data_IF_422922778495
#
_entry.id   IF_422922778495
#
_cell.length_a   1.000
_cell.length_b   1.000
_cell.length_c   1.000
_cell.angle_alpha   90.00
_cell.angle_beta   90.00
_cell.angle_gamma   90.00
#
_symmetry.space_group_name_H-M   'P 1'
#
loop_
_entity.id
_entity.type
_entity.pdbx_description
1 polymer ?
#
# COMPACT_ATOMS: atom_id res chain seq x y z
N UNK A 1 -20.19 32.50 -81.08
CA UNK A 1 -19.16 33.69 -81.48
C UNK A 1 -18.13 33.50 -80.45
N UNK A 2 -17.26 33.23 -81.16
CA UNK A 2 -15.54 33.37 -80.50
C UNK A 2 -15.13 33.31 -79.09
N UNK A 3 -14.27 32.54 -78.85
CA UNK A 3 -13.01 32.76 -79.07
C UNK A 3 -12.40 33.39 -78.11
N UNK A 4 -11.12 33.33 -77.12
CA UNK A 4 -10.21 32.82 -77.55
C UNK A 4 -9.52 32.84 -76.51
N UNK A 5 -8.36 31.51 -76.07
CA UNK A 5 -7.20 31.71 -75.01
C UNK A 5 -6.38 32.45 -74.22
N UNK A 6 -6.15 31.62 -73.23
CA UNK A 6 -4.50 31.26 -73.22
C UNK A 6 -4.00 31.71 -71.90
N UNK A 7 -3.91 31.38 -71.11
CA UNK A 7 -2.39 31.35 -70.65
C UNK A 7 -1.76 30.24 -69.36
N UNK A 8 -1.23 29.48 -69.12
CA UNK A 8 -0.59 29.11 -68.52
C UNK A 8 0.08 29.87 -66.83
N UNK A 9 0.01 30.08 -65.25
CA UNK A 9 0.81 30.11 -64.81
C UNK A 9 0.69 29.25 -63.48
N UNK A 10 1.76 28.40 -63.55
CA UNK A 10 1.90 27.69 -62.15
C UNK A 10 2.87 28.79 -61.06
N UNK A 11 1.81 28.39 -59.92
CA UNK A 11 2.41 28.64 -58.60
C UNK A 11 2.35 27.88 -57.43
N UNK A 12 2.98 26.72 -57.12
CA UNK A 12 2.86 25.66 -56.34
C UNK A 12 2.58 26.71 -54.82
N UNK A 13 1.45 26.05 -54.31
CA UNK A 13 1.82 26.59 -52.92
C UNK A 13 1.81 25.00 -52.54
N UNK A 14 2.98 24.80 -51.52
CA UNK A 14 3.14 23.84 -50.69
C UNK A 14 2.99 23.80 -49.52
N UNK A 15 1.42 22.83 -49.70
CA UNK A 15 0.65 22.62 -48.79
C UNK A 15 1.60 22.07 -47.73
N UNK A 16 2.83 22.69 -46.71
CA UNK A 16 2.81 21.52 -45.44
C UNK A 16 1.94 21.33 -44.56
N UNK A 17 1.76 19.85 -44.88
CA UNK A 17 1.69 18.78 -44.00
C UNK A 17 1.76 19.01 -42.53
N UNK A 18 1.47 19.55 -41.56
CA UNK A 18 2.19 19.60 -40.42
C UNK A 18 0.79 18.43 -39.75
N UNK A 19 1.72 17.16 -40.21
CA UNK A 19 0.93 16.15 -39.33
C UNK A 19 0.97 16.43 -38.39
N UNK A 20 0.02 16.05 -37.75
CA UNK A 20 -0.19 16.36 -36.47
C UNK A 20 0.08 14.85 -36.05
N UNK A 21 1.18 14.35 -35.88
CA UNK A 21 1.35 12.74 -35.36
C UNK A 21 0.93 12.53 -33.76
N UNK A 22 -0.20 12.50 -33.62
CA UNK A 22 -0.67 12.17 -32.92
C UNK A 22 -0.15 11.07 -32.05
N UNK A 23 0.81 11.13 -31.20
CA UNK A 23 1.55 9.70 -30.39
C UNK A 23 0.74 8.73 -30.30
N UNK A 24 0.81 7.96 -30.56
CA UNK A 24 -0.14 6.33 -30.39
C UNK A 24 0.27 6.26 -29.17
N UNK A 25 -1.51 6.06 -28.56
CA UNK A 25 -1.69 6.01 -27.46
C UNK A 25 -0.86 4.47 -26.42
N UNK A 26 0.06 4.75 -25.63
CA UNK A 26 0.08 3.59 -25.14
C UNK A 26 -0.62 3.20 -23.55
N UNK A 27 -1.36 1.82 -23.77
CA UNK A 27 -1.37 1.14 -22.83
C UNK A 27 -0.99 0.22 -22.08
N UNK A 28 -0.79 0.47 -21.10
CA UNK A 28 -0.24 -0.40 -19.84
C UNK A 28 -1.25 -1.19 -18.65
N UNK A 29 -0.99 -2.17 -18.60
CA UNK A 29 -1.91 -2.87 -17.84
C UNK A 29 -1.39 -3.13 -16.31
N UNK A 30 -2.09 -2.56 -15.70
CA UNK A 30 -1.49 -2.60 -13.88
C UNK A 30 -2.75 -3.67 -13.33
N UNK A 31 -2.22 -4.86 -12.70
CA UNK A 31 -2.36 -5.83 -11.94
C UNK A 31 -2.08 -5.47 -10.31
N UNK A 32 -3.10 -5.42 -9.59
CA UNK A 32 -3.54 -5.20 -8.24
C UNK A 32 -3.71 -6.06 -7.79
N UNK A 33 -3.12 -6.39 -6.29
CA UNK A 33 -3.09 -7.42 -5.47
C UNK A 33 -3.60 -6.96 -3.74
N UNK A 34 -4.61 -7.60 -3.18
CA UNK A 34 -5.14 -7.34 -1.93
C UNK A 34 -5.94 -8.32 -1.42
N UNK A 35 -6.20 -7.68 0.07
CA UNK A 35 -7.12 -8.71 0.62
C UNK A 35 -8.35 -7.85 0.34
N UNK A 36 -9.14 -8.33 -0.91
CA UNK A 36 -10.80 -7.74 -0.78
C UNK A 36 -11.81 -8.33 -0.14
N UNK A 37 -11.39 -9.71 0.69
CA UNK A 37 -12.74 -10.51 1.60
C UNK A 37 -11.27 -10.78 2.78
N UNK A 38 -12.05 -11.12 3.63
CA UNK A 38 -11.67 -12.08 5.47
C UNK A 38 -11.06 -10.82 5.81
N UNK A 39 -10.37 -10.85 6.89
CA UNK A 39 -9.97 -10.46 8.22
C UNK A 39 -9.47 -8.83 8.11
N UNK A 40 -8.62 -9.12 6.77
CA UNK A 40 -7.72 -7.52 6.31
C UNK A 40 -8.38 -6.96 5.19
N UNK A 41 -10.09 -7.22 5.02
CA UNK A 41 -10.07 -6.42 3.82
C UNK A 41 -10.56 -5.04 3.94
N UNK A 42 -10.54 -3.99 5.07
CA UNK A 42 -10.21 -3.01 5.14
C UNK A 42 -8.70 -2.75 4.17
N UNK A 43 -8.19 -3.08 4.34
CA UNK A 43 -6.76 -2.42 3.85
C UNK A 43 -6.85 -2.45 2.15
N UNK A 44 -7.02 -3.75 1.73
CA UNK A 44 -7.03 -3.93 0.15
C UNK A 44 -8.01 -3.30 -0.44
N UNK A 45 -9.39 -3.24 -0.10
CA UNK A 45 -10.67 -2.03 -0.58
C UNK A 45 -9.88 -0.40 -0.74
N UNK A 46 -8.97 -0.54 0.37
CA UNK A 46 -8.67 1.30 0.61
C UNK A 46 -7.71 1.38 -0.74
N UNK A 47 -6.66 0.08 -0.45
CA UNK A 47 -5.42 0.26 -1.73
C UNK A 47 -6.26 0.10 -3.15
N UNK A 48 -7.24 -1.05 -3.52
CA UNK A 48 -7.89 -1.02 -4.62
C UNK A 48 -8.72 0.57 -4.92
N UNK A 49 -9.22 0.89 -4.50
CA UNK A 49 -9.83 2.43 -4.23
C UNK A 49 -9.28 3.70 -4.59
N UNK A 50 -8.06 3.48 -4.15
CA UNK A 50 -6.87 4.40 -4.16
C UNK A 50 -6.57 4.68 -5.02
N UNK A 51 -6.23 3.54 -5.77
CA UNK A 51 -5.63 3.16 -7.37
C UNK A 51 -6.75 3.43 -8.36
N UNK A 52 -8.07 2.54 -8.06
CA UNK A 52 -8.69 3.08 -9.16
C UNK A 52 -9.20 4.84 -9.77
N UNK A 53 -8.84 5.39 -8.18
CA UNK A 53 -9.15 7.01 -8.54
C UNK A 53 -8.16 7.86 -9.12
N UNK A 54 -6.82 6.96 -8.64
CA UNK A 54 -5.59 7.69 -9.80
C UNK A 54 -5.69 7.01 -11.26
N UNK A 55 -5.99 5.86 -11.45
CA UNK A 55 -6.18 5.16 -12.62
C UNK A 55 -7.03 6.47 -13.53
N UNK A 56 -8.07 6.57 -13.08
CA UNK A 56 -8.92 7.12 -13.88
C UNK A 56 -8.94 8.66 -13.82
N UNK A 57 -8.23 9.69 -13.31
CA UNK A 57 -7.86 10.75 -13.19
C UNK A 57 -6.69 10.94 -14.28
N UNK A 58 -5.59 9.85 -14.56
CA UNK A 58 -4.49 9.77 -15.09
C UNK A 58 -4.95 9.39 -16.83
N UNK A 59 -6.55 8.68 -16.95
CA UNK A 59 -6.86 8.50 -17.82
C UNK A 59 -7.60 9.43 -18.84
N UNK A 60 -7.98 10.01 -17.53
CA UNK A 60 -8.83 11.25 -17.72
C UNK A 60 -7.79 12.52 -18.78
N UNK A 61 -6.43 12.23 -18.27
CA UNK A 61 -5.33 13.54 -18.65
C UNK A 61 -5.54 13.83 -20.18
N UNK A 62 -5.94 12.98 -20.73
CA UNK A 62 -5.95 12.41 -22.17
C UNK A 62 -4.16 12.40 -23.07
N UNK A 63 -3.40 12.14 -21.91
CA UNK A 63 -2.22 11.80 -22.50
C UNK A 63 -1.74 10.29 -23.07
N UNK A 64 -0.62 10.66 -23.65
CA UNK A 64 -0.11 9.20 -24.87
C UNK A 64 0.05 7.85 -23.75
N UNK A 65 -0.10 8.25 -22.21
CA UNK A 65 -0.24 6.66 -21.43
C UNK A 65 -1.22 6.71 -20.96
N UNK A 66 -2.36 5.38 -21.19
CA UNK A 66 -3.27 5.36 -20.49
C UNK A 66 -3.21 3.51 -19.71
N UNK A 67 -3.78 3.44 -19.15
CA UNK A 67 -3.61 2.07 -17.59
C UNK A 67 -5.42 1.84 -17.64
N UNK A 68 -5.33 0.19 -18.03
CA UNK A 68 -5.88 -0.94 -17.73
C UNK A 68 -5.48 -1.15 -16.72
N UNK A 69 -6.73 -1.56 -15.38
CA UNK A 69 -6.57 -2.06 -14.37
C UNK A 69 -7.25 -3.13 -13.84
N UNK A 70 -6.87 -3.80 -13.50
CA UNK A 70 -7.38 -5.40 -12.65
C UNK A 70 -6.98 -5.41 -11.13
N UNK A 71 -7.64 -6.27 -10.60
CA UNK A 71 -7.32 -6.62 -9.15
C UNK A 71 -7.55 -7.30 -8.36
N UNK A 72 -7.05 -8.56 -7.61
CA UNK A 72 -7.74 -9.24 -7.68
C UNK A 72 -7.48 -9.81 -6.09
N UNK A 73 -8.41 -10.33 -5.46
CA UNK A 73 -8.36 -10.86 -4.18
C UNK A 73 -7.63 -12.05 -4.05
N UNK A 74 -6.29 -11.87 -2.65
CA UNK A 74 -5.61 -12.81 -2.46
C UNK A 74 -5.63 -12.81 -1.05
N UNK A 75 -6.79 -12.33 -0.23
CA UNK A 75 -7.84 -12.84 1.14
C UNK A 75 -6.34 -12.96 2.20
N UNK A 76 -5.68 -11.96 1.79
CA UNK A 76 -4.70 -12.05 3.05
C UNK A 76 -3.35 -13.20 3.45
N UNK A 77 -3.73 -14.00 2.36
CA UNK A 77 -2.99 -15.26 2.32
C UNK A 77 -1.85 -15.62 1.34
N UNK A 78 -0.67 -15.72 1.23
CA UNK A 78 0.33 -16.11 0.27
C UNK A 78 -0.08 -16.79 -1.07
N UNK A 79 -0.67 -18.22 -0.70
CA UNK A 79 -0.71 -18.85 -1.57
C UNK A 79 -1.86 -18.63 -2.25
N UNK A 80 -2.72 -17.97 -1.81
CA UNK A 80 -3.77 -17.31 -2.70
C UNK A 80 -3.44 -16.27 -3.47
N UNK A 81 -1.83 -15.08 -2.77
CA UNK A 81 -1.80 -14.22 -3.27
C UNK A 81 -0.79 -14.59 -4.39
N UNK A 82 0.36 -15.18 -4.99
CA UNK A 82 0.13 -15.99 -5.88
C UNK A 82 -0.44 -17.13 -6.76
N UNK A 83 -1.99 -17.68 -6.79
CA UNK A 83 -2.94 -17.41 -7.32
C UNK A 83 -3.23 -16.18 -8.55
N UNK A 84 -3.79 -15.24 -7.28
CA UNK A 84 -3.85 -13.81 -7.90
C UNK A 84 -2.82 -13.54 -8.78
N UNK A 85 -1.43 -13.57 -8.47
CA UNK A 85 -0.79 -13.31 -9.60
C UNK A 85 -0.69 -14.16 -10.63
N UNK A 86 -1.14 -15.23 -10.73
CA UNK A 86 -0.79 -16.11 -12.18
C UNK A 86 -2.17 -15.81 -13.12
N UNK A 87 -3.27 -15.26 -12.05
CA UNK A 87 -4.62 -15.08 -12.70
C UNK A 87 -4.33 -13.61 -13.59
N UNK A 88 -3.46 -12.81 -13.09
CA UNK A 88 -2.92 -11.47 -13.80
C UNK A 88 -2.03 -11.81 -14.70
N UNK A 89 -1.00 -12.81 -15.09
CA UNK A 89 0.14 -13.26 -16.05
C UNK A 89 -1.36 -13.75 -16.89
N UNK A 90 -2.24 -14.60 -16.77
CA UNK A 90 -3.13 -14.82 -17.61
C UNK A 90 -3.67 -13.94 -18.77
N UNK A 91 -3.82 -12.64 -17.99
CA UNK A 91 -4.44 -11.69 -18.36
C UNK A 91 -3.32 -10.34 -19.10
N UNK A 92 -2.18 -10.83 -19.53
CA UNK A 92 -1.44 -10.16 -19.82
C UNK A 92 -0.89 -8.88 -18.89
N UNK A 93 -0.71 -8.82 -18.01
CA UNK A 93 -0.27 -7.87 -16.91
C UNK A 93 1.06 -7.02 -17.29
N UNK A 94 1.17 -5.64 -17.36
CA UNK A 94 2.91 -5.60 -17.55
C UNK A 94 3.24 -4.90 -16.60
N UNK A 95 2.67 -4.74 -15.27
CA UNK A 95 2.89 -4.19 -14.00
C UNK A 95 2.47 -4.44 -12.72
N UNK A 96 3.16 -5.43 -12.00
CA UNK A 96 2.47 -5.51 -10.19
C UNK A 96 2.67 -4.46 -9.18
N UNK A 97 1.72 -4.22 -9.34
CA UNK A 97 1.21 -3.65 -7.96
C UNK A 97 -0.12 -3.97 -6.67
N UNK A 98 0.71 -4.02 -5.78
CA UNK A 98 0.90 -4.42 -4.67
C UNK A 98 1.87 -5.78 -4.22
N UNK A 99 1.52 -6.46 -2.97
CA UNK A 99 0.29 -7.28 -2.48
C UNK A 99 0.10 -5.73 -1.31
N UNK A 100 -1.01 -5.55 -1.11
CA UNK A 100 -1.47 -4.65 0.09
C UNK A 100 -0.69 -4.92 1.72
N UNK A 101 -0.85 -6.27 1.82
CA UNK A 101 0.14 -6.53 3.07
C UNK A 101 1.23 -7.61 3.10
N UNK A 102 2.04 -7.71 4.04
CA UNK A 102 3.25 -8.11 4.24
C UNK A 102 3.73 -9.56 3.97
N UNK A 103 2.79 -10.65 4.19
CA UNK A 103 3.11 -11.88 4.22
C UNK A 103 2.50 -12.68 2.64
N UNK A 104 1.65 -11.88 2.17
CA UNK A 104 1.15 -12.40 0.74
C UNK A 104 2.57 -11.73 -0.50
N UNK A 105 2.39 -10.61 0.27
CA UNK A 105 4.12 -9.61 -0.47
C UNK A 105 5.09 -10.61 -0.63
N UNK A 106 5.49 -11.08 0.22
CA UNK A 106 6.62 -11.61 0.02
C UNK A 106 6.43 -13.03 -0.94
N UNK A 107 5.73 -13.88 -0.81
CA UNK A 107 5.45 -14.48 -1.30
C UNK A 107 5.15 -14.35 -3.02
N UNK A 108 4.54 -13.36 -3.62
CA UNK A 108 4.16 -12.85 -5.07
C UNK A 108 5.60 -11.98 -5.35
N UNK A 109 6.61 -11.52 -4.54
CA UNK A 109 7.83 -10.77 -4.98
C UNK A 109 8.54 -11.97 -5.00
N UNK A 110 8.64 -12.98 -4.99
CA UNK A 110 9.22 -14.25 -5.05
C UNK A 110 9.47 -14.59 -5.84
N UNK A 111 7.97 -14.81 -6.30
CA UNK A 111 7.32 -15.10 -8.01
C UNK A 111 7.91 -13.95 -9.13
N UNK A 112 7.80 -12.53 -8.55
CA UNK A 112 7.87 -11.76 -9.59
C UNK A 112 9.45 -11.04 -9.87
N UNK A 113 9.91 -11.29 -8.74
CA UNK A 113 11.45 -10.96 -9.05
C UNK A 113 12.12 -12.82 -9.87
N UNK A 114 11.58 -13.61 -9.95
CA UNK A 114 11.79 -14.96 -10.59
C UNK A 114 11.52 -14.47 -12.07
N UNK A 115 9.68 -14.07 -12.13
CA UNK A 115 9.71 -13.94 -13.83
C UNK A 115 9.84 -12.35 -14.52
N UNK A 116 10.76 -11.72 -13.71
CA UNK A 116 10.99 -10.54 -13.58
C UNK A 116 9.57 -8.96 -14.25
N UNK A 117 9.04 -9.20 -13.40
CA UNK A 117 7.87 -8.11 -13.47
C UNK A 117 8.33 -6.71 -12.52
N UNK A 118 7.76 -6.00 -12.82
CA UNK A 118 8.26 -4.76 -11.88
C UNK A 118 7.02 -4.80 -11.16
N UNK A 119 7.55 -4.41 -9.28
CA UNK A 119 6.17 -4.48 -8.50
C UNK A 119 6.54 -3.50 -8.00
N UNK A 120 5.28 -2.97 -7.51
CA UNK A 120 5.29 -1.42 -6.53
C UNK A 120 4.50 -1.95 -4.98
N UNK A 121 5.11 -2.49 -3.98
CA UNK A 121 3.75 -2.66 -3.15
C UNK A 121 3.43 -1.28 -2.37
N UNK A 122 2.26 -0.52 -2.14
CA UNK A 122 1.53 0.43 -1.32
C UNK A 122 1.63 0.57 0.04
N UNK A 123 2.05 -1.00 0.54
CA UNK A 123 1.89 -0.98 2.00
C UNK A 123 2.50 -2.04 2.81
N UNK A 124 3.46 -2.88 2.36
CA UNK A 124 3.89 -3.91 2.61
C UNK A 124 5.08 -4.09 3.07
N UNK A 125 5.11 -3.67 4.60
CA UNK A 125 6.49 -2.63 5.12
C UNK A 125 7.44 -3.65 5.30
N UNK A 126 7.24 -4.84 5.42
CA UNK A 126 8.83 -5.51 5.67
C UNK A 126 9.97 -5.61 5.14
N UNK A 127 11.09 -5.40 5.41
CA UNK A 127 12.27 -5.11 4.60
C UNK A 127 12.50 -6.76 3.72
N UNK A 128 11.61 -7.78 3.95
CA UNK A 128 11.86 -8.81 3.61
C UNK A 128 11.70 -9.06 1.79
N UNK A 129 10.23 -7.95 2.08
CA UNK A 129 9.59 -7.64 0.62
C UNK A 129 10.36 -7.70 -0.59
N UNK A 130 11.47 -6.68 -0.20
CA UNK A 130 12.85 -6.30 -1.14
C UNK A 130 14.04 -6.66 -0.96
N UNK A 131 14.12 -7.33 -0.12
CA UNK A 131 15.35 -7.96 0.42
C UNK A 131 15.69 -8.89 -0.82
N UNK A 132 16.89 -8.25 -1.32
CA UNK A 132 17.71 -9.35 -2.71
C UNK A 132 16.86 -9.26 -4.24
N UNK A 133 15.83 -8.25 -4.36
CA UNK A 133 15.13 -8.25 -5.55
C UNK A 133 15.66 -6.92 -5.88
N UNK A 134 15.70 -6.77 -7.36
CA UNK A 134 15.94 -5.00 -7.82
C UNK A 134 15.27 -4.64 -8.00
N UNK A 135 13.62 -5.56 -8.42
CA UNK A 135 12.43 -4.81 -8.68
C UNK A 135 11.24 -4.73 -8.48
N UNK A 136 11.80 -4.94 -7.07
CA UNK A 136 10.69 -5.12 -5.98
C UNK A 136 10.58 -3.84 -4.98
N UNK A 137 9.55 -2.78 -4.73
CA UNK A 137 9.93 -1.49 -4.67
C UNK A 137 8.73 -1.37 -3.55
N UNK A 138 9.07 -0.49 -2.33
CA UNK A 138 7.74 -0.24 -1.29
C UNK A 138 7.82 1.61 -1.85
N UNK A 139 6.47 1.62 -1.48
CA UNK A 139 6.00 2.85 -1.30
C UNK A 139 5.98 3.45 0.33
N UNK A 140 5.76 2.58 1.16
CA UNK A 140 5.29 2.60 2.29
C UNK A 140 6.76 2.87 3.14
N UNK A 141 7.19 3.35 3.95
CA UNK A 141 7.75 2.86 5.10
C UNK A 141 8.42 1.70 5.23
N UNK A 142 9.62 1.19 6.07
CA UNK A 142 9.93 0.07 6.56
C UNK A 142 9.35 -0.36 8.17
N UNK A 143 9.09 -1.83 8.67
CA UNK A 143 8.75 -2.25 9.98
C UNK A 143 9.72 -1.89 10.96
N UNK A 144 10.72 -2.03 10.54
CA UNK A 144 11.80 -1.51 11.69
C UNK A 144 11.92 0.22 11.57
N UNK A 145 11.84 1.07 10.84
CA UNK A 145 11.95 2.38 10.65
C UNK A 145 10.49 2.66 11.63
N UNK A 146 9.15 2.22 11.38
CA UNK A 146 8.46 2.11 12.18
C UNK A 146 8.30 2.01 13.85
N UNK A 147 8.63 0.69 14.45
CA UNK A 147 9.04 0.70 15.23
C UNK A 147 10.48 1.75 16.00
N UNK A 148 11.05 1.88 15.18
CA UNK A 148 12.32 3.55 15.49
C UNK A 148 11.41 4.65 16.09
N UNK A 149 10.33 4.75 15.09
CA UNK A 149 9.46 6.09 15.06
C UNK A 149 8.77 5.73 16.59
N UNK A 150 7.62 5.01 16.39
CA UNK A 150 6.88 4.76 17.86
C UNK A 150 7.50 4.79 19.24
N UNK A 151 8.65 4.13 19.05
CA UNK A 151 9.45 3.86 20.31
C UNK A 151 10.05 5.42 20.39
N UNK A 152 10.78 6.31 20.10
CA UNK A 152 11.29 7.65 19.91
C UNK A 152 9.94 8.52 20.22
N UNK A 153 8.63 8.08 20.03
CA UNK A 153 7.86 9.54 20.24
C UNK A 153 7.17 8.44 21.64
N UNK A 154 7.28 7.60 22.06
CA UNK A 154 7.16 6.80 23.69
C UNK A 154 7.57 7.66 24.55
N UNK A 155 9.24 7.71 24.27
CA UNK A 155 10.38 8.08 25.42
C UNK A 155 10.17 9.47 24.74
N UNK A 156 10.52 10.53 24.17
CA UNK A 156 9.87 11.68 23.31
C UNK A 156 8.79 12.63 24.57
N UNK A 157 7.96 11.56 24.35
CA UNK A 157 6.18 12.93 25.00
C UNK A 157 6.11 11.58 26.40
N UNK A 158 6.93 10.65 26.66
CA UNK A 158 6.98 9.89 28.10
C UNK A 158 5.63 9.35 28.62
N UNK A 159 4.99 8.68 27.36
CA UNK A 159 3.64 8.28 27.29
C UNK A 159 3.59 6.81 28.00
N UNK A 160 4.75 6.42 28.62
CA UNK A 160 4.45 5.32 29.57
C UNK A 160 5.87 5.10 29.94
N UNK A 161 6.05 4.68 31.19
CA UNK A 161 7.26 3.93 32.38
C UNK A 161 7.67 2.80 32.15
N UNK A 162 6.45 1.87 32.17
CA UNK A 162 6.39 0.00 31.77
C UNK A 162 5.31 -0.19 31.04
N UNK A 163 6.51 -0.76 30.25
CA UNK A 163 5.85 -0.90 28.56
C UNK A 163 5.63 -2.24 28.21
N UNK A 164 4.13 -3.14 28.08
CA UNK A 164 4.06 -4.03 27.62
C UNK A 164 4.10 -4.66 25.98
N UNK A 165 4.69 -5.09 25.18
CA UNK A 165 4.30 -5.35 24.01
C UNK A 165 3.50 -6.58 23.59
N UNK A 166 2.78 -6.93 22.65
CA UNK A 166 1.36 -7.85 22.61
C UNK A 166 2.06 -7.59 20.85
N UNK A 167 2.38 -8.93 20.38
CA UNK A 167 2.86 -9.01 18.92
C UNK A 167 2.51 -10.34 18.45
N UNK A 168 2.13 -10.54 17.08
CA UNK A 168 2.20 -11.86 16.48
C UNK A 168 3.79 -12.08 16.02
N UNK A 169 4.07 -13.41 16.48
CA UNK A 169 5.23 -14.10 16.20
C UNK A 169 5.30 -14.70 14.83
N UNK A 170 3.85 -14.88 14.14
CA UNK A 170 3.96 -15.53 12.82
C UNK A 170 4.27 -14.72 11.62
N UNK A 171 4.30 -13.31 12.07
CA UNK A 171 4.20 -12.43 10.94
C UNK A 171 5.44 -11.77 10.68
N UNK A 172 5.72 -11.38 9.84
CA UNK A 172 7.89 -10.91 9.59
C UNK A 172 7.06 -8.99 9.72
N UNK A 173 5.77 -8.65 9.49
CA UNK A 173 5.58 -7.19 9.88
C UNK A 173 5.64 -7.08 11.00
N UNK A 174 4.64 -7.92 12.00
CA UNK A 174 4.65 -7.69 13.77
C UNK A 174 5.88 -7.60 14.33
N UNK A 175 6.65 -8.59 13.94
CA UNK A 175 7.96 -9.23 14.41
C UNK A 175 9.03 -8.11 14.32
N UNK A 176 8.84 -7.38 12.88
CA UNK A 176 9.94 -6.52 12.52
C UNK A 176 10.05 -5.15 13.57
N UNK A 177 8.82 -4.96 13.62
CA UNK A 177 8.09 -3.57 13.94
C UNK A 177 8.45 -3.72 15.93
N UNK A 178 7.78 -4.97 16.63
CA UNK A 178 8.01 -5.49 17.58
C UNK A 178 9.60 -5.00 18.67
N UNK A 179 10.49 -5.49 17.49
CA UNK A 179 11.73 -5.56 17.89
C UNK A 179 12.54 -4.91 17.76
N UNK A 180 12.37 -3.69 16.53
CA UNK A 180 13.11 -2.29 16.45
C UNK A 180 12.56 -1.63 17.53
N UNK A 181 11.18 -1.30 18.05
CA UNK A 181 10.51 -0.70 18.83
C UNK A 181 11.37 -0.90 20.27
N UNK A 182 10.77 -2.10 20.95
CA UNK A 182 11.98 -2.76 22.14
C UNK A 182 12.67 -2.62 22.23
N UNK A 183 13.91 -2.87 21.26
CA UNK A 183 15.24 -1.86 21.38
C UNK A 183 15.11 -0.73 21.59
N UNK A 184 14.85 0.20 20.75
CA UNK A 184 14.70 1.39 20.86
C UNK A 184 14.15 2.27 22.60
N UNK A 185 13.30 1.45 23.10
CA UNK A 185 12.66 1.96 24.13
C UNK A 185 13.32 1.68 25.51
N UNK A 186 14.47 0.25 25.45
CA UNK A 186 15.22 -0.08 26.33
C UNK A 186 16.62 0.77 26.00
N UNK A 187 17.04 1.32 24.94
CA UNK A 187 17.86 1.52 24.43
C UNK A 187 17.75 3.02 25.42
N UNK A 188 16.74 3.95 25.34
CA UNK A 188 16.37 4.65 26.07
C UNK A 188 16.13 4.89 27.55
N UNK A 189 16.34 3.44 28.30
CA UNK A 189 16.73 3.13 29.93
C UNK A 189 15.29 2.77 30.18
N UNK A 190 13.83 2.73 28.87
CA UNK A 190 12.58 1.92 29.03
C UNK A 190 12.40 0.86 30.12
N UNK A 191 11.90 0.36 31.10
CA UNK A 191 11.41 -1.46 31.03
C UNK A 191 10.38 -1.47 30.22
N UNK A 192 10.69 -2.70 29.61
CA UNK A 192 10.18 -4.00 28.71
C UNK A 192 9.58 -4.50 29.97
N UNK A 193 8.12 -4.56 30.62
CA UNK A 193 7.74 -5.21 31.59
C UNK A 193 7.52 -6.37 31.02
N UNK A 194 6.64 -6.89 29.68
CA UNK A 194 6.11 -7.75 29.38
C UNK A 194 6.19 -7.75 27.48
N UNK A 195 6.72 -8.60 26.99
CA UNK A 195 6.91 -8.53 25.63
C UNK A 195 5.94 -10.27 25.17
N UNK A 196 4.96 -10.16 24.67
CA UNK A 196 3.70 -11.29 24.53
C UNK A 196 3.88 -11.54 23.01
N UNK A 197 3.62 -12.92 23.17
CA UNK A 197 3.38 -13.31 21.43
C UNK A 197 2.06 -14.18 21.30
N UNK A 198 1.56 -14.09 20.09
CA UNK A 198 1.04 -15.27 19.61
C UNK A 198 1.08 -15.62 18.18
N UNK A 199 1.14 -17.10 17.42
CA UNK A 199 1.16 -17.48 16.53
C UNK A 199 0.70 -17.07 15.40
N UNK A 200 -0.72 -16.49 15.10
CA UNK A 200 -1.30 -16.50 14.14
C UNK A 200 -2.64 -15.78 14.23
N UNK A 201 -2.96 -14.97 12.76
CA UNK A 201 -3.95 -13.84 13.25
C UNK A 201 -5.62 -14.66 13.67
N UNK A 202 -5.41 -15.67 13.72
CA UNK A 202 -6.68 -16.69 13.57
C UNK A 202 -6.74 -16.71 15.17
N UNK A 203 -5.82 -16.11 16.17
CA UNK A 203 -6.42 -16.36 17.14
C UNK A 203 -7.41 -15.43 17.94
N UNK A 204 -8.51 -15.94 19.16
CA UNK A 204 -9.37 -15.09 19.24
C UNK A 204 -9.62 -14.86 21.25
N UNK A 205 -8.45 -15.80 21.49
CA UNK A 205 -8.86 -15.20 22.94
C UNK A 205 -6.74 -14.97 22.94
N UNK A 206 -7.06 -13.01 23.77
CA UNK A 206 -5.55 -12.51 23.91
C UNK A 206 -5.99 -12.24 25.29
N UNK A 207 -6.51 -13.60 26.17
CA UNK A 207 -6.63 -12.77 28.08
C UNK A 207 -5.21 -13.05 28.64
N UNK A 208 -4.54 -13.91 28.31
CA UNK A 208 -2.91 -14.71 28.36
C UNK A 208 -2.08 -13.24 28.13
N UNK A 209 -1.92 -13.03 27.11
CA UNK A 209 -0.79 -11.96 27.09
C UNK A 209 -1.53 -10.68 27.72
N UNK A 210 -2.42 -10.38 27.75
CA UNK A 210 -3.31 -9.16 28.15
C UNK A 210 -2.74 -9.22 29.84
N UNK A 211 -3.12 -10.63 30.55
CA UNK A 211 -3.05 -11.07 32.02
C UNK A 211 -1.64 -10.78 32.08
N UNK A 212 -0.74 -10.97 31.69
CA UNK A 212 0.77 -10.58 31.58
C UNK A 212 1.02 -9.61 31.88
N UNK A 213 0.55 -7.99 30.52
CA UNK A 213 1.24 -7.20 31.13
C UNK A 213 0.43 -6.43 31.63
N UNK A 214 -0.58 -7.08 32.24
CA UNK A 214 -1.35 -6.29 33.38
C UNK A 214 -0.36 -6.33 35.15
N UNK A 215 -0.57 -7.84 35.08
CA UNK A 215 0.49 -8.26 36.45
C UNK A 215 1.45 -7.83 36.21
N UNK A 216 2.23 -7.44 35.68
CA UNK A 216 4.26 -6.78 35.13
C UNK A 216 4.05 -5.52 35.43
N UNK A 217 2.34 -4.72 35.27
CA UNK A 217 2.05 -3.47 35.56
C UNK A 217 2.18 -2.49 34.63
N UNK A 218 2.68 -3.38 32.88
CA UNK A 218 2.38 -1.93 32.18
C UNK A 218 1.74 -1.25 31.93
N UNK A 219 1.84 0.12 32.24
CA UNK A 219 1.19 1.46 31.47
C UNK A 219 1.25 1.87 30.41
N UNK A 220 1.67 1.47 29.88
CA UNK A 220 1.50 1.35 28.32
C UNK A 220 1.92 0.08 27.33
N UNK A 221 0.96 -0.08 26.17
CA UNK A 221 1.22 -1.61 26.18
C UNK A 221 1.29 -1.40 24.11
N UNK A 222 2.09 -1.33 23.81
CA UNK A 222 2.27 -1.70 22.22
C UNK A 222 1.73 -2.88 21.25
N UNK A 223 1.01 -2.69 20.22
CA UNK A 223 0.36 -3.19 19.85
C UNK A 223 0.50 -3.23 18.22
N UNK A 224 1.81 -3.65 17.84
CA UNK A 224 2.25 -3.74 16.47
C UNK A 224 1.64 -4.93 15.47
N UNK A 225 0.35 -4.78 15.27
CA UNK A 225 -0.70 -5.89 15.12
C UNK A 225 -2.18 -4.93 14.23
N UNK A 226 -2.62 -6.27 13.47
CA UNK A 226 -3.52 -5.91 12.16
C UNK A 226 -4.72 -5.50 13.09
N UNK A 227 -5.70 -5.12 12.62
CA UNK A 227 -6.80 -4.47 13.14
C UNK A 227 -7.82 -5.12 13.93
N UNK A 228 -8.11 -6.37 12.87
CA UNK A 228 -8.70 -7.57 13.63
C UNK A 228 -8.40 -8.26 15.01
N UNK A 229 -7.00 -8.73 15.17
CA UNK A 229 -6.54 -8.76 16.68
C UNK A 229 -6.44 -7.85 17.80
N UNK A 230 -6.42 -6.84 17.12
CA UNK A 230 -6.25 -5.33 17.96
C UNK A 230 -7.70 -5.22 18.48
N UNK A 231 -8.55 -5.45 17.91
CA UNK A 231 -9.91 -5.07 17.75
C UNK A 231 -10.13 -5.84 19.59
N UNK A 232 -10.00 -7.34 19.17
CA UNK A 232 -10.43 -8.15 20.65
C UNK A 232 -9.54 -8.06 21.28
N UNK A 233 -8.07 -7.60 21.81
CA UNK A 233 -6.99 -7.22 22.65
C UNK A 233 -8.14 -5.96 23.27
N UNK A 234 -8.28 -5.11 22.59
CA UNK A 234 -9.16 -3.83 23.23
C UNK A 234 -10.18 -3.93 24.23
N UNK A 235 -10.97 -5.28 23.25
CA UNK A 235 -12.33 -5.43 24.06
C UNK A 235 -12.17 -6.49 25.38
N UNK A 236 -11.34 -7.21 24.93
CA UNK A 236 -10.77 -8.51 26.40
C UNK A 236 -10.10 -7.32 27.21
N UNK A 237 -9.53 -6.62 27.05
CA UNK A 237 -8.82 -6.08 28.31
C UNK A 237 -9.63 -4.97 29.28
N UNK A 238 -10.53 -4.17 28.31
CA UNK A 238 -11.39 -3.11 28.85
C UNK A 238 -13.02 -4.35 29.76
N UNK A 239 -13.53 -5.27 28.95
CA UNK A 239 -14.42 -5.47 29.19
C UNK A 239 -14.47 -7.16 29.96
N UNK A 240 -13.23 -7.71 30.00
CA UNK A 240 -13.14 -8.94 30.82
C UNK A 240 -12.09 -8.68 31.75
N UNK A 241 -10.98 -8.05 31.43
CA UNK A 241 -9.74 -7.93 32.51
C UNK A 241 -9.91 -6.49 33.04
N UNK A 242 -10.97 -5.67 32.87
CA UNK A 242 -10.59 -3.95 33.33
C UNK A 242 -9.57 -3.84 33.35
N UNK A 243 -8.82 -3.56 32.45
CA UNK A 243 -7.45 -3.62 31.86
C UNK A 243 -7.06 -2.64 30.97
N UNK A 244 -6.73 -0.96 31.47
CA UNK A 244 -7.08 -0.16 30.56
C UNK A 244 -5.47 0.82 30.47
N UNK A 245 -4.56 0.31 29.88
CA UNK A 245 -3.37 1.08 30.05
C UNK A 245 -3.40 2.06 28.86
N UNK A 246 -2.64 3.00 28.55
CA UNK A 246 -2.73 3.55 27.18
C UNK A 246 -2.52 2.76 25.99
N UNK A 247 -3.07 2.27 25.23
CA UNK A 247 -2.69 0.97 24.10
C UNK A 247 -1.97 2.12 23.01
N UNK A 248 -0.47 1.72 22.34
CA UNK A 248 -0.35 2.41 20.94
C UNK A 248 0.17 1.58 20.06
N UNK A 249 -0.42 1.76 18.53
CA UNK A 249 -0.18 0.20 17.45
C UNK A 249 0.20 0.95 16.44
N UNK A 250 0.31 0.36 15.57
CA UNK A 250 1.76 0.61 14.66
C UNK A 250 0.08 1.22 13.39
N UNK A 251 0.94 1.13 12.19
CA UNK A 251 0.24 1.92 11.01
C UNK A 251 -1.39 0.36 10.72
N UNK A 252 -0.98 -0.75 11.19
CA UNK A 252 -1.78 -1.51 10.82
C UNK A 252 -3.33 -1.80 11.43
N UNK A 253 -3.28 -0.43 12.57
CA UNK A 253 -4.50 -0.54 13.18
C UNK A 253 -5.49 0.72 12.70
N UNK A 254 -4.68 1.26 11.44
CA UNK A 254 -5.53 2.14 10.70
C UNK A 254 -6.58 1.32 9.86
N UNK A 255 -7.84 2.26 9.77
CA UNK A 255 -9.47 1.37 9.62
C UNK A 255 -9.98 0.71 10.51
N UNK A 256 -9.26 0.73 11.76
CA UNK A 256 -10.05 -0.23 12.89
C UNK A 256 -11.24 0.28 13.20
N UNK A 257 -11.77 2.18 13.28
CA UNK A 257 -12.40 2.54 13.45
C UNK A 257 -13.67 2.41 12.27
N UNK A 258 -13.51 1.78 11.29
CA UNK A 258 -14.66 1.29 10.28
C UNK A 258 -14.73 -0.48 10.12
N UNK A 259 -14.47 -1.24 11.02
CA UNK A 259 -14.46 -2.21 11.19
C UNK A 259 -16.08 -2.55 11.56
N UNK A 260 -16.45 -3.72 10.60
CA UNK A 260 -18.20 -3.50 10.76
C UNK A 260 -18.07 -4.89 12.39
N UNK A 261 -19.15 -3.82 13.09
CA UNK A 261 -19.29 -4.54 14.66
C UNK A 261 -18.27 -3.87 15.31
N UNK A 262 -17.30 -3.23 15.02
CA UNK A 262 -15.96 -3.02 15.70
C UNK A 262 -16.91 -1.50 16.66
N UNK A 263 -16.98 -1.93 18.33
CA UNK A 263 -17.31 -1.02 19.65
C UNK A 263 -16.14 0.19 19.53
N UNK A 264 -16.25 1.37 18.57
CA UNK A 264 -15.48 2.78 18.59
C UNK A 264 -15.28 2.98 19.86
N UNK A 265 -16.09 2.80 20.80
CA UNK A 265 -15.78 3.78 22.39
C UNK A 265 -14.67 2.61 22.84
N UNK A 266 -14.03 1.55 21.98
CA UNK A 266 -13.03 0.99 22.86
C UNK A 266 -11.84 1.31 22.08
N UNK A 267 -11.87 2.37 21.43
CA UNK A 267 -10.43 3.46 21.08
C UNK A 267 -10.16 4.56 21.17
N UNK A 268 -11.22 5.05 22.89
CA UNK A 268 -11.32 6.30 22.95
C UNK A 268 -9.67 6.23 23.77
N UNK A 269 -8.73 7.03 23.36
CA UNK A 269 -7.43 7.22 23.72
C UNK A 269 -6.54 5.95 22.83
N UNK A 270 -6.92 5.42 22.05
CA UNK A 270 -5.76 4.36 21.45
C UNK A 270 -5.28 5.18 20.31
N UNK A 271 -3.73 5.30 20.45
CA UNK A 271 -2.94 5.76 19.64
C UNK A 271 -2.30 5.02 18.31
N UNK A 272 -2.09 5.79 16.89
CA UNK A 272 -1.57 4.94 16.65
C UNK A 272 -0.34 5.35 15.61
N UNK A 273 0.45 5.04 14.39
CA UNK A 273 1.07 5.61 13.94
C UNK A 273 0.84 5.52 12.49
N UNK A 274 0.53 6.61 11.46
CA UNK A 274 0.28 6.64 10.37
C UNK A 274 0.60 7.68 9.53
N UNK A 275 1.48 7.58 7.84
CA UNK A 275 2.08 8.38 6.83
C UNK A 275 0.74 9.60 6.66
N UNK A 276 -0.44 9.52 7.02
CA UNK A 276 -1.68 9.93 5.90
C UNK A 276 -2.66 10.96 6.94
N UNK A 277 -2.88 11.78 6.87
CA UNK A 277 -4.00 12.32 7.84
C UNK A 277 -5.27 13.25 6.76
N UNK A 278 -6.12 12.34 6.78
CA UNK A 278 -7.15 12.74 6.09
C UNK A 278 -7.70 14.31 6.25
N UNK A 279 -7.21 14.82 7.84
CA UNK A 279 -7.73 16.40 8.21
C UNK A 279 -6.91 17.47 7.69
N UNK A 280 -5.86 17.07 6.70
CA UNK A 280 -4.79 18.10 6.65
C UNK A 280 -5.42 18.62 5.49
N UNK A 281 -5.04 20.05 4.93
CA UNK A 281 -5.67 21.17 4.74
C UNK A 281 -5.00 21.30 3.59
N UNK A 282 -3.68 21.30 2.86
CA UNK A 282 -2.82 21.45 1.56
C UNK A 282 -3.51 20.66 0.55
N UNK A 283 -3.97 21.43 -0.63
CA UNK A 283 -4.58 21.11 -1.47
C UNK A 283 -5.01 19.72 -2.66
N UNK A 284 -3.63 18.95 -2.04
CA UNK A 284 -3.02 17.63 -2.53
C UNK A 284 -4.31 16.71 -2.22
N UNK A 285 -4.26 16.67 -0.61
CA UNK A 285 -4.90 15.87 0.17
C UNK A 285 -6.23 16.17 0.40
N UNK A 286 -6.53 17.34 0.83
CA UNK A 286 -8.48 17.62 0.47
C UNK A 286 -8.40 17.01 -0.83
N UNK A 287 -8.28 17.60 -2.48
CA UNK A 287 -8.87 17.04 -3.26
C UNK A 287 -9.09 15.56 -3.51
N UNK A 288 -7.80 14.77 -3.26
CA UNK A 288 -8.32 13.39 -3.17
C UNK A 288 -8.92 12.53 -2.18
N UNK A 289 -9.34 13.42 -0.46
CA UNK A 289 -9.96 13.09 -0.11
C UNK A 289 -11.35 13.33 -0.44
N UNK A 290 -12.01 14.11 -1.20
CA UNK A 290 -13.17 14.86 -1.43
C UNK A 290 -13.51 13.78 -2.50
N UNK A 291 -12.73 13.61 -3.60
CA UNK A 291 -13.00 12.56 -4.43
C UNK A 291 -13.37 11.17 -3.89
N UNK A 292 -12.42 10.66 -2.74
CA UNK A 292 -12.52 9.21 -2.02
C UNK A 292 -14.25 9.72 -1.43
N UNK A 293 -14.27 10.19 -0.78
CA UNK A 293 -15.86 10.28 -0.17
C UNK A 293 -17.19 10.65 -1.11
N UNK A 294 -16.80 11.34 -2.52
CA UNK A 294 -17.93 11.60 -3.60
C UNK A 294 -17.96 10.00 -3.64
N UNK A 295 -16.81 9.18 -3.95
CA UNK A 295 -17.21 7.90 -4.76
C UNK A 295 -17.29 6.96 -3.67
N UNK A 296 -16.88 6.81 -3.07
CA UNK A 296 -17.08 5.40 -1.83
C UNK A 296 -18.01 5.92 -0.64
N UNK A 297 -18.02 6.86 -0.14
CA UNK A 297 -18.99 7.70 0.76
C UNK A 297 -18.67 7.45 2.28
N UNK A 298 -16.78 7.62 2.35
CA UNK A 298 -16.47 6.90 3.63
C UNK A 298 -14.74 7.95 3.63
N UNK A 299 -14.44 8.14 4.75
CA UNK A 299 -13.36 8.97 4.60
C UNK A 299 -11.98 7.81 4.51
N UNK A 300 -10.75 8.57 3.62
CA UNK A 300 -10.09 7.28 2.94
C UNK A 300 -9.07 7.00 4.56
N UNK A 301 -8.33 6.15 4.63
CA UNK A 301 -7.50 5.45 5.87
C UNK A 301 -5.86 5.74 4.76
N UNK A 302 -4.77 5.76 5.44
CA UNK A 302 -3.62 5.46 4.91
C UNK A 302 -3.46 4.66 3.24
N UNK A 303 -4.31 3.58 3.63
CA UNK A 303 -4.07 2.78 2.73
C UNK A 303 -4.36 3.10 1.19
N UNK A 304 -5.55 3.63 1.48
CA UNK A 304 -5.97 4.76 0.22
C UNK A 304 -5.33 5.37 -0.55
N UNK A 305 -4.50 6.38 0.50
CA UNK A 305 -3.91 7.54 0.06
C UNK A 305 -2.12 6.54 -0.65
N UNK A 306 -1.81 5.46 -0.26
CA UNK A 306 -0.84 4.80 -0.18
C UNK A 306 -1.26 4.44 -2.11
N UNK A 307 -2.19 3.66 -2.17
CA UNK A 307 -2.44 2.98 -3.50
C UNK A 307 -2.85 4.30 -4.46
N UNK A 308 -3.23 5.12 -4.01
CA UNK A 308 -3.20 6.75 -5.16
C UNK A 308 -1.85 7.18 -5.48
N UNK A 309 -1.00 7.34 -4.65
CA UNK A 309 0.42 7.38 -4.89
C UNK A 309 1.20 6.94 -5.58
N UNK A 310 1.37 5.47 -4.85
CA UNK A 310 1.84 4.17 -5.98
C UNK A 310 1.14 4.29 -7.67
N UNK A 311 -0.10 4.42 -7.57
CA UNK A 311 0.01 4.19 -9.22
C UNK A 311 0.12 5.88 -9.68
N UNK A 312 0.45 6.94 -9.31
CA UNK A 312 1.32 8.35 -9.73
C UNK A 312 2.50 8.32 -9.96
N UNK A 313 3.26 7.30 -8.89
CA UNK A 313 4.77 7.03 -9.12
C UNK A 313 4.88 5.98 -10.11
N UNK A 314 3.92 4.99 -10.33
CA UNK A 314 4.53 4.06 -12.11
C UNK A 314 4.35 5.00 -12.84
N UNK A 315 2.96 6.08 -12.93
CA UNK A 315 3.36 6.99 -14.53
C UNK A 315 3.98 8.22 -14.42
N UNK A 316 4.42 8.43 -13.31
CA UNK A 316 5.40 9.68 -13.72
C UNK A 316 6.56 8.61 -13.88
N UNK A 317 7.39 7.15 -12.79
CA UNK A 317 7.94 6.52 -13.86
C UNK A 317 8.57 6.41 -15.53
N UNK A 318 7.13 5.59 -15.71
CA UNK A 318 6.60 5.94 -17.54
C UNK A 318 6.87 6.67 -18.29
N UNK A 319 6.61 8.30 -17.55
CA UNK A 319 6.78 9.09 -18.49
C UNK A 319 8.51 9.36 -18.69
N UNK A 320 9.31 8.92 -17.68
CA UNK A 320 10.85 8.79 -18.00
C UNK A 320 11.65 7.94 -18.21
N UNK A 321 10.73 6.76 -19.34
CA UNK A 321 11.24 6.17 -19.82
C UNK A 321 11.19 6.60 -21.35
N UNK A 322 12.40 6.45 -21.70
CA UNK A 322 12.83 7.32 -23.11
C UNK A 322 12.14 6.52 -24.58
N UNK A 323 12.22 5.19 -24.64
CA UNK A 323 11.94 4.09 -25.41
C UNK A 323 10.58 3.26 -25.09
N UNK A 324 9.56 4.02 -24.03
CA UNK A 324 8.46 3.51 -24.08
C UNK A 324 7.54 2.46 -25.46
N UNK A 325 7.60 3.46 -26.40
CA UNK A 325 7.15 3.25 -27.50
C UNK A 325 7.41 2.36 -28.65
N UNK A 326 8.51 2.11 -27.98
CA UNK A 326 9.00 0.59 -28.66
C UNK A 326 9.05 -0.60 -27.84
N UNK A 327 9.19 -0.28 -26.58
CA UNK A 327 8.41 -1.86 -25.50
C UNK A 327 7.11 -1.28 -25.48
N UNK A 328 6.06 -1.08 -25.87
CA UNK A 328 4.66 -1.35 -26.16
C UNK A 328 4.63 -2.25 -27.16
N UNK A 329 5.45 -2.18 -27.98
CA UNK A 329 4.89 -2.81 -29.22
C UNK A 329 5.30 -4.20 -29.14
N UNK A 330 6.27 -4.47 -28.25
CA UNK A 330 6.86 -5.74 -28.06
C UNK A 330 5.55 -6.83 -27.94
N UNK A 331 5.97 -8.24 -28.23
CA UNK A 331 5.47 -9.28 -27.98
C UNK A 331 5.09 -9.26 -26.57
N UNK A 332 3.89 -9.68 -25.71
CA UNK A 332 4.27 -9.47 -24.30
C UNK A 332 4.97 -10.25 -23.54
N UNK A 333 5.01 -11.29 -24.40
CA UNK A 333 6.76 -12.75 -23.74
C UNK A 333 7.86 -11.58 -23.25
N UNK A 334 7.97 -10.51 -24.18
CA UNK A 334 9.45 -9.96 -23.67
C UNK A 334 9.07 -8.63 -23.36
N UNK A 335 7.92 -8.11 -23.12
CA UNK A 335 7.97 -6.76 -23.02
C UNK A 335 7.83 -6.33 -21.48
N UNK A 336 7.09 -7.36 -20.52
CA UNK A 336 6.95 -7.40 -19.04
C UNK A 336 8.73 -6.74 -18.71
N UNK A 337 9.81 -7.78 -19.22
CA UNK A 337 10.73 -7.99 -18.63
C UNK A 337 11.40 -7.06 -19.24
N UNK A 338 11.30 -6.11 -20.43
CA UNK A 338 11.86 -5.18 -20.89
C UNK A 338 11.52 -3.81 -20.41
N UNK A 339 10.31 -4.02 -19.52
CA UNK A 339 9.26 -2.60 -19.32
C UNK A 339 10.24 -2.75 -17.37
N UNK A 340 10.33 -3.62 -16.87
CA UNK A 340 10.95 -3.83 -15.80
C UNK A 340 12.33 -3.21 -15.87
N UNK A 341 13.25 -3.60 -16.86
CA UNK A 341 14.15 -3.26 -16.66
C UNK A 341 14.70 -1.84 -17.00
N UNK A 342 13.26 -1.20 -17.91
CA UNK A 342 13.30 0.29 -18.12
C UNK A 342 13.03 0.61 -16.46
N UNK A 343 11.64 0.48 -16.55
CA UNK A 343 11.86 0.96 -14.66
C UNK A 343 12.48 1.21 -14.26
N UNK A 344 13.28 -0.01 -13.49
CA UNK A 344 14.52 0.10 -12.25
C UNK A 344 15.75 0.75 -12.77
N UNK A 345 15.97 1.24 -14.20
CA UNK A 345 16.79 2.46 -14.72
C UNK A 345 16.28 4.08 -14.18
N UNK A 346 14.95 4.02 -13.88
CA UNK A 346 14.63 5.67 -13.66
C UNK A 346 14.60 6.26 -12.43
#
# INVERSE_FOLDING_TARGET
NTANTGNTNNSGTNSGDTGDTASDVITIKIGGIGPLTGDNAVYGLATDYGAQIAVDEINELGGNIQFEYDFQDDTGVGETAVSAYNALKDWDVDIIYGCTTTDPCISVAAETNSDRYFQLTPSASSTDVTAGKDNVFQMCFTDPGQGVAAGNYVVDNSLGTKIGVIYNNGSAYSTGIAESFISTVEAAGLEVVAAETYPSDDNTDYNVQITACRDAGADLVFLPIYYTPASLILNQAKNQLNYTPTFFGGDGMDGILTMEGFDTSLADGLMLLTPFNASATDEATVNFVTKYEERYGETPNQFAADGYDCIYAIYEALQQVDNLSEIAAMDYAERHEALCDALIGV
#
